data_IF_646443104429
#
_entry.id   IF_646443104429
#
_cell.length_a   1.000
_cell.length_b   1.000
_cell.length_c   1.000
_cell.angle_alpha   90.00
_cell.angle_beta   90.00
_cell.angle_gamma   90.00
#
_symmetry.space_group_name_H-M   'P 1'
#
loop_
_entity.id
_entity.type
_entity.pdbx_description
1 polymer ?
#
# COMPACT_ATOMS: atom_id res chain seq x y z
N UNK A 1 -34.04 28.66 42.25
CA UNK A 1 -33.57 27.78 43.69
C UNK A 1 -33.11 26.28 43.46
N UNK A 2 -33.89 25.59 41.97
CA UNK A 2 -34.27 24.20 41.63
C UNK A 2 -32.63 23.79 41.68
N UNK A 3 -31.91 24.45 40.52
CA UNK A 3 -30.89 24.57 40.05
C UNK A 3 -29.51 23.73 41.03
N UNK A 4 -29.24 24.59 42.07
CA UNK A 4 -28.62 24.52 42.79
C UNK A 4 -28.78 22.77 44.14
N UNK A 5 -29.81 23.00 44.15
CA UNK A 5 -30.47 21.71 44.89
C UNK A 5 -30.16 20.55 43.79
N UNK A 6 -30.13 20.42 43.25
CA UNK A 6 -30.39 19.27 41.95
C UNK A 6 -28.63 18.77 41.72
N UNK A 7 -28.10 20.06 41.67
CA UNK A 7 -26.35 20.07 41.77
C UNK A 7 -25.72 19.68 42.93
N UNK A 8 -26.12 19.94 44.28
CA UNK A 8 -25.84 19.36 45.45
C UNK A 8 -26.31 18.23 45.98
N UNK A 9 -27.28 17.45 45.18
CA UNK A 9 -28.21 16.11 45.93
C UNK A 9 -26.92 14.76 44.63
N UNK A 10 -26.83 15.74 43.64
CA UNK A 10 -25.79 14.68 42.30
C UNK A 10 -24.78 14.81 43.01
N UNK A 11 -23.87 15.45 43.71
CA UNK A 11 -22.26 15.72 44.18
C UNK A 11 -22.42 14.96 45.30
N UNK A 12 -23.49 15.03 46.07
CA UNK A 12 -23.36 13.81 47.12
C UNK A 12 -23.69 12.73 46.94
N UNK A 13 -24.45 12.10 46.15
CA UNK A 13 -24.92 11.15 44.92
C UNK A 13 -23.72 10.76 44.38
N UNK A 14 -22.54 11.34 43.90
CA UNK A 14 -21.47 11.01 43.22
C UNK A 14 -20.47 10.54 44.14
N UNK A 15 -20.11 11.34 45.54
CA UNK A 15 -19.24 10.94 46.70
C UNK A 15 -19.68 9.73 47.03
N UNK A 16 -20.90 9.47 47.53
CA UNK A 16 -20.86 8.24 48.09
C UNK A 16 -20.72 7.12 46.52
N UNK A 17 -20.64 7.08 45.55
CA UNK A 17 -20.36 5.65 44.61
C UNK A 17 -19.04 6.00 44.23
N UNK A 18 -17.84 6.67 44.08
CA UNK A 18 -17.07 7.52 43.65
C UNK A 18 -16.45 6.03 42.90
N UNK A 19 -16.43 4.92 43.95
CA UNK A 19 -15.40 3.33 42.82
C UNK A 19 -16.80 3.59 41.74
N UNK A 20 -17.55 3.02 41.49
CA UNK A 20 -18.46 3.29 40.07
C UNK A 20 -17.96 4.44 39.03
N UNK A 21 -17.77 5.73 39.84
CA UNK A 21 -18.14 6.85 39.11
C UNK A 21 -16.67 6.51 38.07
N UNK A 22 -15.56 6.01 38.87
CA UNK A 22 -14.12 5.98 38.67
C UNK A 22 -14.17 4.73 37.20
N UNK A 23 -14.97 4.12 37.43
CA UNK A 23 -14.96 2.93 36.61
C UNK A 23 -15.58 3.40 35.47
N UNK A 24 -16.50 4.16 35.28
CA UNK A 24 -17.46 4.32 34.34
C UNK A 24 -16.67 5.61 33.39
N UNK A 25 -15.72 5.99 34.42
CA UNK A 25 -14.82 7.45 34.02
C UNK A 25 -13.66 6.70 32.77
N UNK A 26 -13.40 5.65 33.93
CA UNK A 26 -12.08 4.69 33.25
C UNK A 26 -12.13 4.22 31.60
N UNK A 27 -13.63 3.27 31.45
CA UNK A 27 -14.18 2.45 30.05
C UNK A 27 -14.22 3.65 29.21
N UNK A 28 -14.47 4.81 29.67
CA UNK A 28 -15.22 5.82 28.43
C UNK A 28 -13.95 6.51 28.14
N UNK A 29 -12.68 6.83 29.14
CA UNK A 29 -11.78 7.03 28.33
C UNK A 29 -10.80 6.07 27.58
N UNK A 30 -10.92 4.81 28.24
CA UNK A 30 -10.27 4.12 26.94
C UNK A 30 -10.69 3.90 25.76
N UNK A 31 -12.42 3.65 26.28
CA UNK A 31 -13.13 4.36 24.54
C UNK A 31 -12.51 5.05 23.64
N UNK A 32 -12.61 6.22 24.12
CA UNK A 32 -12.40 7.59 23.73
C UNK A 32 -11.04 7.47 22.65
N UNK A 33 -10.45 6.89 23.77
CA UNK A 33 -8.43 6.69 23.35
C UNK A 33 -8.44 5.21 22.16
N UNK A 34 -9.19 4.38 22.33
CA UNK A 34 -9.07 3.58 21.11
C UNK A 34 -9.75 4.15 20.01
N UNK A 35 -11.11 5.19 19.80
CA UNK A 35 -11.79 5.76 18.62
C UNK A 35 -10.33 6.61 18.52
N UNK A 36 -10.10 7.06 18.77
CA UNK A 36 -8.99 8.71 18.49
C UNK A 36 -7.81 7.64 17.62
N UNK A 37 -7.23 6.82 18.26
CA UNK A 37 -5.97 6.48 17.79
C UNK A 37 -6.02 6.09 16.99
N UNK A 38 -7.63 5.17 16.81
CA UNK A 38 -7.97 4.38 15.37
C UNK A 38 -8.23 5.58 14.14
N UNK A 39 -8.81 6.64 14.50
CA UNK A 39 -8.64 7.71 13.36
C UNK A 39 -7.74 8.11 12.98
N UNK A 40 -6.85 8.33 14.00
CA UNK A 40 -5.27 8.75 13.38
C UNK A 40 -4.64 7.80 12.73
N UNK A 41 -4.36 6.57 12.73
CA UNK A 41 -3.95 5.38 12.38
C UNK A 41 -4.44 5.57 10.99
N UNK A 42 -5.75 5.45 10.60
CA UNK A 42 -6.90 5.41 9.39
C UNK A 42 -6.01 6.76 8.54
N UNK A 43 -6.13 7.98 9.40
CA UNK A 43 -6.15 8.78 8.37
C UNK A 43 -4.31 8.67 7.84
N UNK A 44 -3.17 8.01 9.03
CA UNK A 44 -1.58 7.89 8.53
C UNK A 44 -1.68 6.98 6.97
N UNK A 45 -2.66 5.68 7.29
CA UNK A 45 -2.76 5.07 6.57
C UNK A 45 -2.86 5.35 4.96
N UNK A 46 -4.43 6.40 5.05
CA UNK A 46 -4.74 6.73 3.85
C UNK A 46 -3.33 8.24 3.10
N UNK A 47 -3.07 8.51 3.66
CA UNK A 47 -1.44 9.59 3.47
C UNK A 47 -0.80 8.91 3.20
N UNK A 48 -0.05 7.76 3.47
CA UNK A 48 0.68 6.99 3.25
C UNK A 48 0.68 6.36 1.94
N UNK A 49 -0.82 5.81 1.63
CA UNK A 49 -1.06 5.06 0.54
C UNK A 49 -1.21 5.95 -0.75
N UNK A 50 -1.54 7.08 -0.47
CA UNK A 50 -1.49 8.63 -1.75
C UNK A 50 -0.02 8.60 -1.67
N UNK A 51 1.08 8.90 -0.94
CA UNK A 51 2.39 9.46 -1.03
C UNK A 51 2.80 8.31 -1.58
N UNK A 52 2.83 7.27 -1.53
CA UNK A 52 3.38 5.86 -1.93
C UNK A 52 2.54 5.52 -3.52
N UNK A 53 1.79 5.48 -3.45
CA UNK A 53 1.19 5.41 -5.00
C UNK A 53 1.46 6.42 -6.23
N UNK A 54 1.51 7.63 -5.77
CA UNK A 54 2.36 8.54 -6.43
C UNK A 54 3.73 7.65 -6.57
N UNK A 55 3.89 7.64 -5.90
CA UNK A 55 5.95 6.75 -6.47
C UNK A 55 5.53 5.46 -7.09
N UNK A 56 4.64 4.95 -7.27
CA UNK A 56 4.73 3.71 -7.37
C UNK A 56 4.53 3.47 -9.15
N UNK A 57 5.71 2.91 -9.71
CA UNK A 57 5.80 2.31 -11.32
C UNK A 57 5.19 1.31 -11.50
N UNK A 58 4.47 1.22 -12.74
CA UNK A 58 4.17 -0.32 -13.41
C UNK A 58 5.71 -0.57 -14.19
N UNK A 59 5.74 -1.84 -13.71
CA UNK A 59 6.98 -2.20 -14.34
C UNK A 59 6.88 -3.23 -15.34
N UNK A 60 7.40 -2.60 -16.30
CA UNK A 60 6.97 -3.98 -17.28
C UNK A 60 8.78 -4.39 -17.62
N UNK A 61 8.71 -5.65 -17.90
CA UNK A 61 9.79 -6.75 -17.67
C UNK A 61 10.05 -7.21 -19.16
N UNK A 62 11.29 -6.81 -20.00
CA UNK A 62 11.35 -6.98 -21.41
C UNK A 62 12.22 -8.29 -21.03
N UNK A 63 12.45 -8.86 -22.17
CA UNK A 63 12.79 -10.27 -22.53
C UNK A 63 14.62 -10.32 -22.20
N UNK A 64 15.02 -11.23 -21.38
CA UNK A 64 16.11 -11.26 -21.40
C UNK A 64 16.55 -12.05 -22.52
N UNK A 65 18.06 -12.31 -22.51
CA UNK A 65 18.98 -12.61 -23.55
C UNK A 65 19.15 -14.05 -22.48
N UNK A 66 18.13 -15.41 -23.20
CA UNK A 66 18.86 -16.92 -23.20
C UNK A 66 16.98 -17.16 -22.83
N UNK A 67 17.11 -18.25 -21.98
CA UNK A 67 15.48 -19.17 -21.88
C UNK A 67 14.75 -18.15 -20.71
N UNK A 68 13.82 -17.52 -21.56
CA UNK A 68 12.41 -17.63 -21.02
C UNK A 68 11.46 -18.33 -20.73
N UNK A 69 10.63 -18.30 -19.68
CA UNK A 69 9.29 -19.07 -19.41
C UNK A 69 8.06 -18.56 -20.11
N UNK A 70 8.01 -17.12 -20.04
CA UNK A 70 6.87 -16.33 -21.14
C UNK A 70 7.23 -16.68 -22.50
N UNK A 71 5.64 -17.43 -23.48
CA UNK A 71 5.68 -17.52 -24.53
C UNK A 71 6.00 -16.24 -25.58
N UNK A 72 6.17 -14.84 -24.87
CA UNK A 72 6.33 -13.75 -25.96
C UNK A 72 7.94 -13.58 -25.76
N UNK A 73 8.52 -14.25 -25.10
CA UNK A 73 10.07 -14.43 -25.35
C UNK A 73 10.42 -15.43 -25.67
N UNK A 74 9.96 -16.05 -26.86
CA UNK A 74 10.48 -17.41 -27.89
C UNK A 74 11.48 -17.42 -28.62
N UNK A 75 11.46 -16.10 -28.72
CA UNK A 75 13.13 -15.78 -29.57
C UNK A 75 13.87 -15.93 -28.77
N UNK A 76 14.07 -15.81 -27.62
CA UNK A 76 15.30 -15.88 -26.53
C UNK A 76 16.35 -14.89 -26.87
N UNK A 77 15.78 -13.58 -27.50
CA UNK A 77 16.45 -12.56 -27.25
C UNK A 77 16.03 -11.38 -26.62
N UNK A 78 16.77 -10.74 -25.93
CA UNK A 78 16.28 -9.07 -25.48
C UNK A 78 16.08 -8.35 -26.90
N UNK A 79 14.30 -7.51 -26.57
CA UNK A 79 14.43 -6.78 -27.58
C UNK A 79 15.49 -5.51 -28.17
N UNK A 80 15.68 -5.58 -28.93
CA UNK A 80 16.12 -4.44 -29.88
C UNK A 80 15.55 -2.94 -29.65
N UNK A 81 16.77 -2.09 -29.83
CA UNK A 81 15.90 -0.47 -29.81
C UNK A 81 14.78 -0.14 -30.95
N UNK A 82 14.59 -0.74 -31.61
CA UNK A 82 13.67 -0.49 -32.76
C UNK A 82 12.41 -1.18 -32.23
N UNK A 83 12.31 -2.43 -31.39
CA UNK A 83 11.05 -3.16 -30.75
C UNK A 83 11.37 -2.39 -29.32
N UNK A 84 12.22 -1.77 -28.71
CA UNK A 84 11.24 -0.93 -27.39
C UNK A 84 10.70 0.40 -27.76
N UNK A 85 11.29 1.01 -28.75
CA UNK A 85 10.30 2.51 -29.52
C UNK A 85 9.13 1.67 -30.17
N UNK A 86 8.74 0.61 -30.81
CA UNK A 86 7.78 0.16 -31.02
C UNK A 86 6.44 0.08 -29.90
N UNK A 87 7.17 -0.72 -28.91
CA UNK A 87 6.27 -1.04 -27.57
C UNK A 87 5.69 0.15 -26.84
N UNK A 88 6.90 1.29 -27.16
CA UNK A 88 6.69 2.94 -26.46
C UNK A 88 5.80 3.82 -27.00
N UNK A 89 5.45 3.24 -28.72
CA UNK A 89 4.55 3.86 -29.46
C UNK A 89 3.16 2.94 -29.22
N UNK A 90 3.15 1.80 -29.08
CA UNK A 90 1.85 1.03 -28.54
C UNK A 90 1.36 1.65 -27.57
N UNK A 91 1.97 2.00 -26.51
CA UNK A 91 1.68 2.44 -24.96
C UNK A 91 1.23 3.70 -24.58
N UNK A 92 1.82 4.55 -26.18
CA UNK A 92 1.46 5.70 -25.91
C UNK A 92 -0.39 5.70 -26.70
N UNK A 93 -0.58 4.83 -27.73
CA UNK A 93 -1.86 4.95 -28.70
C UNK A 93 -2.55 4.33 -27.72
N UNK A 94 -2.55 3.20 -27.49
CA UNK A 94 -3.45 2.21 -26.52
C UNK A 94 -3.73 3.10 -25.21
N UNK A 95 -2.59 3.47 -24.53
CA UNK A 95 -2.83 3.72 -23.22
C UNK A 95 -2.04 5.01 -22.57
N UNK A 96 -2.06 5.76 -23.02
CA UNK A 96 -0.99 7.40 -23.49
C UNK A 96 -2.27 8.09 -23.21
N UNK A 97 -3.47 7.80 -22.99
CA UNK A 97 -4.44 8.58 -21.59
C UNK A 97 -4.34 8.38 -20.29
N UNK A 98 -3.60 7.18 -19.88
CA UNK A 98 -3.58 6.66 -18.61
C UNK A 98 -2.26 7.09 -18.29
N UNK A 99 -1.15 6.74 -19.45
CA UNK A 99 0.07 6.88 -18.29
C UNK A 99 0.47 8.14 -18.45
N UNK A 100 1.77 8.72 -17.56
CA UNK A 100 1.72 10.14 -17.51
C UNK A 100 3.65 10.27 -18.25
N UNK A 101 3.98 8.91 -17.66
CA UNK A 101 5.59 9.40 -18.50
C UNK A 101 5.93 7.91 -19.10
N UNK A 102 6.95 7.47 -19.59
CA UNK A 102 7.77 6.28 -20.02
C UNK A 102 9.24 6.71 -19.52
N UNK A 103 9.37 5.28 -19.16
CA UNK A 103 11.32 5.66 -18.61
C UNK A 103 11.35 4.05 -19.18
N UNK A 104 12.90 4.38 -19.83
CA UNK A 104 13.35 3.19 -20.04
C UNK A 104 14.79 3.07 -19.73
N UNK A 105 14.82 1.68 -18.85
CA UNK A 105 16.05 1.85 -18.23
C UNK A 105 16.35 0.08 -18.35
N UNK A 106 17.95 0.56 -19.23
CA UNK A 106 18.60 -0.36 -20.02
C UNK A 106 19.28 -1.36 -18.73
N UNK A 107 19.91 -2.65 -19.31
CA UNK A 107 20.29 -3.81 -18.56
C UNK A 107 21.32 -2.84 -17.52
N UNK A 108 22.67 -2.40 -18.22
CA UNK A 108 23.41 -1.35 -17.72
C UNK A 108 23.17 -0.69 -16.81
N UNK A 109 22.05 0.27 -16.65
CA UNK A 109 21.77 1.35 -15.66
C UNK A 109 21.11 0.05 -14.74
N UNK A 110 20.53 -0.37 -14.91
CA UNK A 110 20.02 -1.55 -14.02
C UNK A 110 21.15 -2.10 -13.05
N UNK A 111 21.57 -2.57 -13.85
CA UNK A 111 22.75 -3.33 -12.96
C UNK A 111 23.73 -2.66 -11.93
N UNK A 112 24.04 -1.24 -12.72
CA UNK A 112 24.90 0.29 -12.67
C UNK A 112 24.04 0.55 -10.90
N UNK A 113 23.03 1.16 -11.03
CA UNK A 113 22.40 2.02 -10.10
C UNK A 113 21.29 0.57 -9.26
N UNK A 114 20.68 -0.25 -9.64
CA UNK A 114 20.34 -1.04 -8.88
C UNK A 114 20.75 -2.18 -8.26
N UNK A 115 21.41 -2.74 -8.56
CA UNK A 115 21.69 -4.62 -8.65
C UNK A 115 23.12 -3.68 -7.79
N UNK A 116 23.84 -3.54 -8.29
CA UNK A 116 25.32 -3.04 -7.61
C UNK A 116 25.29 -2.25 -6.03
N UNK A 117 24.38 -1.50 -6.39
CA UNK A 117 23.63 -0.85 -4.47
C UNK A 117 23.05 -1.79 -3.65
N UNK A 118 22.77 -2.88 -3.92
CA UNK A 118 21.99 -3.99 -2.94
C UNK A 118 22.87 -4.75 -3.20
N UNK A 119 24.06 -4.92 -4.29
CA UNK A 119 25.18 -6.49 -3.94
C UNK A 119 26.07 -5.75 -4.26
N UNK A 120 26.96 -5.13 -3.50
CA UNK A 120 28.24 -4.20 -3.78
C UNK A 120 29.29 -5.29 -4.86
N UNK A 121 29.23 -6.34 -4.67
CA UNK A 121 30.51 -7.27 -5.20
C UNK A 121 29.77 -7.69 -5.83
N UNK A 122 28.82 -7.50 -6.62
CA UNK A 122 28.38 -8.05 -7.76
C UNK A 122 27.55 -9.29 -7.80
N UNK A 123 27.99 -10.55 -6.37
CA UNK A 123 27.44 -11.27 -6.17
C UNK A 123 25.93 -12.01 -5.89
N UNK A 124 25.87 -12.49 -6.32
CA UNK A 124 24.14 -13.16 -5.79
C UNK A 124 24.11 -14.24 -5.61
N UNK A 125 23.78 -15.25 -4.67
CA UNK A 125 23.33 -16.55 -4.05
C UNK A 125 24.63 -17.42 -4.78
N UNK A 126 25.66 -16.75 -4.47
CA UNK A 126 27.64 -17.69 -4.87
C UNK A 126 28.03 -17.42 -6.42
N UNK A 127 26.43 -16.67 -7.20
CA UNK A 127 27.18 -16.32 -8.44
C UNK A 127 27.57 -15.04 -8.73
N UNK A 128 28.35 -14.48 -9.63
CA UNK A 128 28.78 -13.27 -9.65
C UNK A 128 27.77 -13.17 -11.51
N UNK A 129 27.37 -12.06 -10.76
CA UNK A 129 26.44 -11.70 -12.65
C UNK A 129 26.68 -10.16 -12.76
N UNK A 130 26.62 -9.86 -13.82
CA UNK A 130 26.74 -9.11 -14.80
C UNK A 130 25.63 -8.23 -15.38
N UNK A 131 26.05 -7.20 -16.25
CA UNK A 131 25.00 -6.30 -16.68
C UNK A 131 24.08 -7.53 -18.07
N UNK A 132 25.11 -8.34 -18.12
CA UNK A 132 24.49 -8.89 -19.68
C UNK A 132 23.22 -10.20 -18.84
N UNK A 133 23.23 -10.78 -17.42
CA UNK A 133 22.35 -11.24 -16.89
C UNK A 133 21.07 -10.59 -16.49
N UNK A 134 21.23 -9.20 -16.51
CA UNK A 134 20.06 -8.35 -15.95
C UNK A 134 18.84 -8.30 -17.29
N UNK A 135 17.89 -7.59 -16.77
CA UNK A 135 17.05 -7.30 -17.63
C UNK A 135 16.60 -5.95 -17.85
N UNK A 136 16.34 -5.71 -18.88
CA UNK A 136 15.89 -4.37 -19.34
C UNK A 136 14.56 -3.79 -19.05
N UNK A 137 13.59 -3.00 -18.35
CA UNK A 137 12.35 -2.69 -18.35
C UNK A 137 12.28 -1.17 -18.66
N UNK A 138 10.59 -1.27 -18.92
CA UNK A 138 9.86 0.06 -19.52
C UNK A 138 9.12 0.25 -17.67
N UNK A 139 9.77 1.33 -17.77
CA UNK A 139 8.99 2.45 -16.46
C UNK A 139 8.27 3.15 -16.48
N UNK A 140 6.61 2.77 -16.10
CA UNK A 140 5.07 3.65 -16.57
C UNK A 140 5.34 4.08 -15.32
N UNK A 141 4.52 5.87 -15.27
CA UNK A 141 4.02 6.42 -14.47
C UNK A 141 2.63 6.31 -15.08
N UNK A 142 1.62 5.92 -14.32
CA UNK A 142 0.28 6.28 -14.15
C UNK A 142 -0.07 7.49 -13.67
N UNK A 143 -1.17 7.83 -14.65
CA UNK A 143 -2.00 9.47 -14.04
C UNK A 143 -2.65 8.75 -12.95
N UNK A 144 -3.58 7.79 -13.24
CA UNK A 144 -4.32 7.28 -12.22
C UNK A 144 -3.97 5.50 -11.92
N UNK A 145 -3.23 5.25 -10.97
CA UNK A 145 -2.45 3.89 -10.29
C UNK A 145 -3.97 3.02 -9.95
N UNK A 146 -5.11 3.34 -10.27
CA UNK A 146 -6.21 2.35 -10.16
C UNK A 146 -6.25 1.68 -11.59
N UNK A 147 -6.13 2.10 -12.61
CA UNK A 147 -5.81 1.63 -13.99
C UNK A 147 -5.08 0.96 -14.89
N UNK A 148 -4.05 0.56 -13.46
CA UNK A 148 -2.82 -0.77 -13.99
C UNK A 148 -3.41 -1.72 -15.03
N UNK A 149 -4.31 -2.35 -14.61
CA UNK A 149 -5.01 -3.48 -15.27
C UNK A 149 -5.61 -3.53 -16.73
N UNK A 150 -5.67 -2.23 -17.39
CA UNK A 150 -5.62 -1.41 -18.40
C UNK A 150 -4.39 -1.59 -19.14
N UNK A 151 -3.08 -0.86 -18.46
CA UNK A 151 -1.68 -1.16 -19.11
C UNK A 151 -1.09 -2.79 -19.15
N UNK A 152 -1.77 -3.87 -17.87
CA UNK A 152 -1.06 -5.01 -18.30
C UNK A 152 -1.53 -5.77 -19.24
N UNK A 153 -3.01 -5.44 -19.05
CA UNK A 153 -3.91 -6.34 -20.74
C UNK A 153 -3.50 -6.03 -21.91
N UNK A 154 -2.89 -4.97 -22.47
CA UNK A 154 -2.62 -4.36 -23.17
C UNK A 154 -1.00 -4.85 -23.56
N UNK A 155 -0.23 -5.07 -22.49
CA UNK A 155 1.26 -5.22 -22.85
C UNK A 155 1.53 -6.77 -22.74
N UNK A 156 0.69 -7.77 -22.07
CA UNK A 156 0.78 -8.81 -21.69
C UNK A 156 0.80 -9.64 -22.70
N UNK A 157 1.78 -10.18 -22.76
CA UNK A 157 1.85 -11.39 -23.96
C UNK A 157 2.25 -10.78 -25.44
N UNK A 158 3.03 -9.31 -25.36
CA UNK A 158 3.45 -8.97 -26.82
C UNK A 158 4.88 -9.30 -26.58
N UNK A 159 4.95 -9.61 -28.15
CA UNK A 159 6.14 -10.27 -28.49
C UNK A 159 7.31 -8.89 -27.19
N UNK A 160 8.33 -9.32 -26.85
CA UNK A 160 9.43 -8.55 -26.34
C UNK A 160 9.18 -8.08 -24.74
N UNK A 161 7.92 -8.14 -24.17
CA UNK A 161 7.80 -8.41 -22.57
C UNK A 161 7.68 -9.76 -22.61
N UNK A 162 8.79 -9.50 -20.75
CA UNK A 162 8.10 -11.01 -19.88
C UNK A 162 6.79 -10.73 -19.23
N UNK A 163 7.12 -9.96 -18.71
CA UNK A 163 6.22 -9.46 -17.05
C UNK A 163 5.66 -8.00 -16.90
N UNK A 164 4.68 -7.89 -16.85
CA UNK A 164 3.91 -6.83 -16.19
C UNK A 164 3.46 -6.98 -15.09
N UNK A 165 4.30 -5.98 -14.15
CA UNK A 165 4.62 -6.19 -12.63
C UNK A 165 3.68 -4.64 -12.21
N UNK A 166 3.16 -4.64 -11.63
CA UNK A 166 2.10 -4.03 -10.39
C UNK A 166 3.23 -3.76 -9.36
N UNK A 167 4.14 -2.52 -9.00
CA UNK A 167 4.77 -2.53 -7.86
C UNK A 167 3.67 -2.62 -6.49
N UNK A 168 2.82 -2.24 -6.51
CA UNK A 168 1.76 -2.04 -5.58
C UNK A 168 1.12 -3.01 -4.83
N UNK A 169 1.54 -4.39 -5.39
CA UNK A 169 0.78 -5.64 -5.02
C UNK A 169 1.70 -6.09 -4.19
N UNK A 170 2.58 -5.45 -3.81
CA UNK A 170 3.61 -5.65 -2.64
C UNK A 170 3.33 -5.53 -1.55
N UNK A 171 2.54 -4.12 -1.40
CA UNK A 171 2.67 -3.67 -0.41
C UNK A 171 1.07 -3.81 -0.05
N UNK A 172 0.32 -3.97 -1.41
CA UNK A 172 -1.19 -4.55 -0.62
C UNK A 172 -1.49 -5.37 0.47
N UNK A 173 -0.42 -6.03 1.05
CA UNK A 173 -0.95 -7.18 2.10
C UNK A 173 -0.64 -6.36 3.15
N UNK A 174 0.22 -5.69 3.17
CA UNK A 174 0.79 -4.48 4.59
C UNK A 174 -0.34 -3.61 4.51
N UNK A 175 -1.38 -3.26 4.00
CA UNK A 175 -1.96 -2.47 3.78
C UNK A 175 -3.76 -2.88 4.28
N UNK A 176 -3.48 -4.13 3.91
CA UNK A 176 -4.91 -5.24 4.28
C UNK A 176 -4.69 -5.52 5.54
N UNK A 177 -3.61 -5.50 5.94
CA UNK A 177 -2.99 -6.09 7.55
C UNK A 177 -3.90 -4.86 8.97
N UNK A 178 -2.84 -3.45 8.38
CA UNK A 178 -3.41 -2.42 8.77
C UNK A 178 -4.70 -2.20 9.13
N UNK A 179 -5.69 -1.90 7.88
CA UNK A 179 -7.00 -1.59 7.89
C UNK A 179 -7.38 -2.81 8.82
N UNK A 180 -7.46 -4.22 8.90
CA UNK A 180 -7.98 -5.34 9.29
C UNK A 180 -7.88 -4.26 10.88
N UNK A 181 -6.46 -4.29 11.37
CA UNK A 181 -6.20 -4.19 12.74
C UNK A 181 -6.79 -2.53 12.91
N UNK A 182 -7.00 -1.86 12.17
CA UNK A 182 -7.71 -0.72 12.57
C UNK A 182 -9.24 -0.98 12.92
N UNK A 183 -10.01 -1.88 11.79
CA UNK A 183 -11.59 -2.69 12.05
C UNK A 183 -11.31 -3.50 13.41
N UNK A 184 -10.03 -3.90 13.62
CA UNK A 184 -10.94 -4.60 15.23
C UNK A 184 -10.59 -3.83 16.59
N UNK A 185 -9.84 -2.85 16.43
CA UNK A 185 -9.78 -1.71 17.08
C UNK A 185 -10.67 -0.77 17.41
N UNK A 186 -11.99 -0.71 16.47
CA UNK A 186 -12.81 0.08 16.31
C UNK A 186 -14.46 -0.44 17.11
N UNK A 187 -14.10 -2.15 16.62
CA UNK A 187 -14.99 -3.17 16.77
C UNK A 187 -15.07 -2.98 18.60
N UNK A 188 -13.63 -3.02 19.07
CA UNK A 188 -13.48 -3.20 20.47
C UNK A 188 -13.66 -1.62 21.08
N UNK A 189 -13.20 -0.95 20.54
CA UNK A 189 -14.08 0.55 21.32
C UNK A 189 -15.59 0.87 21.07
N UNK A 190 -16.25 -0.16 20.17
CA UNK A 190 -17.47 -0.08 20.35
C UNK A 190 -18.33 -0.62 21.04
N UNK A 191 -17.38 -1.81 21.39
CA UNK A 191 -18.44 -2.57 22.76
C UNK A 191 -17.81 -2.21 23.91
N UNK A 192 -17.00 -1.69 24.22
CA UNK A 192 -16.40 -0.86 25.29
C UNK A 192 -17.44 0.45 25.62
N UNK A 193 -18.07 0.71 25.09
CA UNK A 193 -18.85 1.79 24.70
C UNK A 193 -20.23 0.89 24.97
N UNK A 194 -20.66 0.29 24.50
CA UNK A 194 -21.64 -0.22 24.99
C UNK A 194 -21.94 -1.07 26.14
N UNK A 195 -20.79 -1.43 26.96
CA UNK A 195 -20.61 -1.88 28.31
C UNK A 195 -20.44 -0.66 29.29
N UNK A 196 -19.77 0.93 28.63
CA UNK A 196 -20.14 1.69 29.76
C UNK A 196 -21.84 2.56 30.00
N UNK A 197 -22.52 2.62 29.25
CA UNK A 197 -23.65 2.39 28.75
C UNK A 197 -24.71 1.66 29.57
N UNK A 198 -24.28 0.42 29.73
CA UNK A 198 -25.11 -0.86 30.39
C UNK A 198 -24.48 -0.69 31.81
N UNK A 199 -23.07 0.11 32.17
CA UNK A 199 -23.16 -0.04 33.23
C UNK A 199 -23.71 1.25 33.57
N UNK A 200 -23.53 2.52 33.10
CA UNK A 200 -24.52 3.81 33.59
C UNK A 200 -26.12 3.42 33.63
N UNK A 201 -26.57 2.31 32.90
CA UNK A 201 -28.30 2.66 32.66
C UNK A 201 -28.54 1.28 33.84
N UNK A 202 -27.47 0.93 34.65
CA UNK A 202 -27.80 0.02 35.99
C UNK A 202 -27.84 0.56 37.33
N UNK A 203 -27.18 2.07 37.16
CA UNK A 203 -26.84 2.60 37.79
C UNK A 203 -27.81 3.85 38.72
N UNK A 204 -28.72 3.98 37.35
CA UNK A 204 -30.09 5.25 37.68
C UNK A 204 -31.11 4.32 38.28
#
# INVERSE_FOLDING_TARGET
>A
MRFRFILSETWNSLKRNVSMIISVMLVTFISFLFIGVSGLMQAQITAAKGEWYDKVEVVVWLCPDGASQAASCSSGKAPSNQEIVDLENVINEEAGNIVSKITYVSREDFYKNTFLKQYPNGEYQGRVLTAADMQGSLRLKLKDPTKYQVVSEVLSGRTGVEEVQDQRKIFDPVFSVLNRATAVTVALAGVMILVAIMLTGTTI
#
